data_IF_335812677149
#
_entry.id   IF_335812677149
#
_cell.length_a   1.000
_cell.length_b   1.000
_cell.length_c   1.000
_cell.angle_alpha   90.00
_cell.angle_beta   90.00
_cell.angle_gamma   90.00
#
_symmetry.space_group_name_H-M   'P 1'
#
loop_
_entity.id
_entity.type
_entity.pdbx_description
1 polymer ?
#
# COMPACT_ATOMS: atom_id res chain seq x y z
N UNK A 1 9.89 -1.72 14.12
CA UNK A 1 9.34 -1.53 12.48
C UNK A 1 9.45 -0.66 11.31
N UNK A 2 9.73 -1.30 9.94
CA UNK A 2 9.87 -0.55 8.58
C UNK A 2 8.69 0.26 9.25
N UNK A 3 9.10 1.56 9.18
CA UNK A 3 8.29 3.39 9.20
C UNK A 3 8.11 3.99 7.78
N UNK A 4 7.26 3.63 7.32
CA UNK A 4 7.29 4.80 5.91
C UNK A 4 6.01 5.93 6.38
N UNK A 5 6.53 7.61 6.13
CA UNK A 5 5.51 8.50 6.59
C UNK A 5 4.53 8.59 5.34
N UNK A 6 5.11 8.09 3.96
CA UNK A 6 4.01 8.52 3.11
C UNK A 6 3.98 7.02 2.42
N UNK A 7 2.31 6.88 2.16
CA UNK A 7 1.52 6.30 2.04
C UNK A 7 1.04 5.96 0.35
N UNK A 8 1.29 5.43 -1.07
CA UNK A 8 0.95 5.87 -2.11
C UNK A 8 0.05 4.01 -2.47
N UNK A 9 -1.57 4.88 -3.02
CA UNK A 9 -2.24 3.61 -2.86
C UNK A 9 -2.30 3.86 -4.84
N UNK A 10 -2.23 2.75 -5.26
CA UNK A 10 -1.92 2.44 -6.55
C UNK A 10 -3.70 1.72 -7.58
N UNK A 11 -3.91 2.37 -7.82
CA UNK A 11 -5.26 2.08 -8.77
C UNK A 11 -4.76 1.03 -9.95
N UNK A 12 -5.76 0.90 -10.93
CA UNK A 12 -5.66 0.31 -12.35
C UNK A 12 -4.35 0.57 -12.84
N UNK A 13 -3.50 -0.62 -13.03
CA UNK A 13 -2.36 -0.47 -13.63
C UNK A 13 -1.20 0.04 -13.02
N UNK A 14 -1.21 0.25 -11.88
CA UNK A 14 0.11 0.43 -11.22
C UNK A 14 -0.01 -0.20 -9.78
N UNK A 15 0.62 -1.35 -10.19
CA UNK A 15 1.42 -2.72 -9.02
C UNK A 15 2.55 -2.66 -8.75
N UNK A 16 4.01 -1.59 -9.08
CA UNK A 16 4.78 -1.40 -8.23
C UNK A 16 5.49 -0.08 -8.58
N UNK A 17 5.94 1.21 -8.01
CA UNK A 17 6.51 2.29 -8.40
C UNK A 17 8.10 1.89 -8.89
N UNK A 18 8.40 2.31 -10.32
CA UNK A 18 9.28 1.97 -10.53
C UNK A 18 10.74 2.75 -10.00
N UNK A 19 11.76 2.21 -10.04
CA UNK A 19 12.52 3.09 -9.36
C UNK A 19 12.94 2.98 -7.82
N UNK A 20 11.59 2.41 -6.69
CA UNK A 20 11.82 1.97 -5.72
C UNK A 20 12.96 1.05 -5.63
N UNK A 21 14.09 1.28 -4.22
CA UNK A 21 14.90 0.41 -3.57
C UNK A 21 14.81 0.04 -2.39
N UNK A 22 15.50 -0.94 -1.55
CA UNK A 22 15.85 -1.82 -0.40
C UNK A 22 13.88 -2.01 -0.10
N UNK A 23 13.54 -3.21 -1.08
CA UNK A 23 12.13 -3.43 -1.12
C UNK A 23 11.89 -4.27 0.25
N UNK A 24 11.03 -4.24 0.86
CA UNK A 24 10.07 -4.85 2.01
C UNK A 24 9.06 -5.27 1.95
N UNK A 25 8.19 -7.10 1.93
CA UNK A 25 6.39 -7.20 1.58
C UNK A 25 6.69 -7.43 3.37
N UNK A 26 5.32 -6.47 3.56
CA UNK A 26 4.73 -6.29 5.13
C UNK A 26 3.30 -7.12 4.78
N UNK A 27 2.67 -7.87 5.55
CA UNK A 27 1.37 -8.21 6.06
C UNK A 27 0.90 -7.93 7.19
N UNK A 28 0.38 -6.58 7.08
CA UNK A 28 -0.17 -6.11 8.18
C UNK A 28 -1.37 -6.56 8.79
N UNK A 29 -1.90 -6.86 9.78
CA UNK A 29 -2.65 -7.36 10.47
C UNK A 29 -3.41 -6.75 10.83
N UNK A 30 -5.03 -6.31 10.26
CA UNK A 30 -6.13 -5.52 10.95
C UNK A 30 -7.94 -6.03 11.80
N UNK A 31 -7.82 -5.25 12.49
CA UNK A 31 -9.52 -5.36 13.19
C UNK A 31 -10.41 -5.71 11.74
N UNK A 32 -9.84 -5.30 10.57
CA UNK A 32 -11.29 -5.05 9.54
C UNK A 32 -11.05 -6.32 8.44
N UNK A 33 -10.20 -7.22 8.63
CA UNK A 33 -9.77 -8.27 7.41
C UNK A 33 -8.56 -7.72 7.03
N UNK A 34 -8.12 -8.67 5.80
CA UNK A 34 -7.12 -8.23 5.36
C UNK A 34 -6.86 -7.29 4.15
N UNK A 35 -6.04 -6.25 4.28
CA UNK A 35 -6.00 -5.23 3.03
C UNK A 35 -5.88 -6.07 1.49
N UNK A 36 -6.14 -5.02 0.63
CA UNK A 36 -6.27 -5.28 -0.68
C UNK A 36 -4.81 -6.51 -1.27
N UNK A 37 -3.65 -6.46 -0.52
CA UNK A 37 -2.56 -6.98 -0.64
C UNK A 37 -1.37 -7.03 0.45
N UNK A 38 -0.36 -6.95 0.47
CA UNK A 38 0.92 -7.33 1.23
C UNK A 38 1.31 -5.39 0.95
N UNK A 39 1.37 -4.87 1.71
CA UNK A 39 2.06 -3.43 1.68
C UNK A 39 3.45 -3.68 1.44
N UNK A 40 4.06 -2.71 0.10
CA UNK A 40 5.29 -3.00 -0.15
C UNK A 40 5.70 -1.72 0.51
N UNK A 41 7.14 -1.86 0.99
CA UNK A 41 7.95 -1.02 1.89
C UNK A 41 9.16 -0.68 0.90
N UNK A 42 9.80 0.13 0.96
CA UNK A 42 11.25 0.79 0.06
C UNK A 42 11.41 1.96 0.13
N UNK A 43 12.58 2.35 -0.66
CA UNK A 43 13.01 3.82 -0.90
C UNK A 43 12.56 4.19 -2.55
N UNK A 44 12.27 5.39 -2.56
CA UNK A 44 12.21 6.37 -3.62
C UNK A 44 12.91 7.59 -3.35
N UNK A 45 14.23 8.27 -4.20
CA UNK A 45 14.74 9.01 -3.97
C UNK A 45 15.11 9.62 -2.28
N UNK A 46 16.03 8.09 -1.89
CA UNK A 46 15.77 9.18 -0.49
C UNK A 46 15.02 8.79 0.76
N UNK A 47 13.86 8.83 0.26
CA UNK A 47 12.30 8.43 1.01
C UNK A 47 12.09 7.00 0.92
N UNK A 48 11.61 6.90 2.29
CA UNK A 48 10.46 5.71 3.03
C UNK A 48 9.27 5.58 1.91
N UNK A 49 8.67 4.93 1.50
CA UNK A 49 7.46 4.75 0.85
C UNK A 49 6.64 3.65 1.03
N UNK A 50 5.80 3.43 1.49
CA UNK A 50 4.65 2.36 1.65
C UNK A 50 3.55 2.19 0.37
N UNK A 51 3.71 1.26 -0.31
CA UNK A 51 2.80 1.11 -1.72
C UNK A 51 1.76 -0.06 -1.32
N UNK A 52 0.65 0.28 -1.87
CA UNK A 52 -0.55 -0.89 -1.65
C UNK A 52 -1.14 -1.00 -3.08
N UNK A 53 -1.42 -1.88 -3.69
CA UNK A 53 -1.90 -1.93 -4.91
C UNK A 53 -3.77 -2.03 -4.83
N UNK A 54 -4.25 -1.12 -5.04
CA UNK A 54 -5.98 -0.79 -4.20
C UNK A 54 -6.55 -2.20 -4.46
N UNK A 55 -6.33 -3.21 -5.77
CA UNK A 55 -6.97 -4.03 -6.03
C UNK A 55 -6.58 -5.61 -6.13
N UNK A 56 -5.34 -5.30 -5.07
CA UNK A 56 -4.32 -5.92 -4.93
C UNK A 56 -3.79 -6.67 -6.08
N UNK A 57 -2.32 -7.17 -6.19
CA UNK A 57 -1.61 -7.93 -7.59
C UNK A 57 -2.40 -8.62 -8.53
N UNK A 58 -2.34 -8.55 -9.61
CA UNK A 58 -3.26 -9.40 -10.72
C UNK A 58 -4.50 -8.94 -10.79
N UNK A 59 -5.16 -7.68 -10.11
CA UNK A 59 -6.31 -6.81 -9.90
C UNK A 59 -7.48 -7.71 -10.00
N UNK A 60 -7.62 -8.17 -9.23
CA UNK A 60 -8.51 -9.62 -8.82
C UNK A 60 -9.72 -9.02 -8.33
N UNK A 61 -9.58 -7.89 -7.54
CA UNK A 61 -10.23 -7.24 -6.53
C UNK A 61 -11.20 -6.04 -6.99
N UNK A 62 -13.01 -6.04 -7.05
CA UNK A 62 -13.88 -5.49 -7.62
C UNK A 62 -13.93 -3.91 -6.96
N UNK A 63 -14.02 -2.79 -7.53
CA UNK A 63 -13.84 -1.31 -6.90
C UNK A 63 -15.09 -1.28 -5.82
N UNK A 64 -16.22 -2.21 -5.94
CA UNK A 64 -17.17 -2.79 -4.59
C UNK A 64 -16.65 -3.28 -3.09
N UNK A 65 -15.67 -4.00 -3.49
CA UNK A 65 -15.49 -5.47 -2.56
C UNK A 65 -13.62 -4.61 -1.78
N UNK A 66 -13.71 -3.61 -1.94
CA UNK A 66 -11.61 -3.43 -1.73
C UNK A 66 -12.15 -3.18 0.20
N UNK A 67 -11.50 -3.39 0.10
CA UNK A 67 -11.13 -3.72 1.77
C UNK A 67 -10.88 -2.19 2.37
N UNK A 68 -11.35 -1.42 2.17
CA UNK A 68 -10.40 -0.28 2.25
C UNK A 68 -10.33 0.55 3.77
N UNK A 69 -11.23 0.01 4.87
CA UNK A 69 -10.99 0.14 6.47
C UNK A 69 -9.59 -0.93 6.67
N UNK A 70 -9.38 -1.71 5.88
CA UNK A 70 -8.11 -2.80 6.39
C UNK A 70 -6.93 -1.56 5.67
N UNK A 71 -7.15 -1.13 4.70
CA UNK A 71 -5.97 -0.65 3.49
C UNK A 71 -5.66 0.83 4.50
N UNK A 72 -6.29 1.72 4.76
CA UNK A 72 -6.21 2.58 5.79
C UNK A 72 -5.95 2.12 6.57
N UNK A 73 -6.21 1.34 7.88
CA UNK A 73 -5.59 1.14 8.86
C UNK A 73 -4.31 0.39 8.90
N UNK A 74 -3.89 -0.20 8.00
CA UNK A 74 -2.72 -0.86 7.96
C UNK A 74 -1.71 0.09 7.47
N UNK A 75 -1.44 1.24 6.61
CA UNK A 75 -0.71 2.25 6.31
C UNK A 75 -0.80 3.26 8.02
N UNK A 76 -1.63 3.18 8.43
CA UNK A 76 -1.66 3.78 9.96
C UNK A 76 -0.99 3.05 10.79
N UNK A 77 -1.12 1.97 10.81
CA UNK A 77 -0.29 0.84 11.93
C UNK A 77 1.16 0.84 11.55
N UNK A 78 1.67 0.95 10.16
CA UNK A 78 3.13 1.58 9.54
C UNK A 78 3.71 2.59 10.07
N UNK A 79 2.72 3.49 10.24
CA UNK A 79 3.14 4.84 10.89
C UNK A 79 3.20 5.79 9.79
N UNK A 80 2.29 5.65 8.44
CA UNK A 80 2.53 6.70 7.09
C UNK A 80 1.38 7.37 8.03
N UNK A 81 1.68 8.87 7.61
CA UNK A 81 0.89 9.87 7.99
C UNK A 81 0.46 10.78 6.53
N UNK A 82 0.96 10.66 5.35
CA UNK A 82 0.59 11.12 4.18
C UNK A 82 -0.45 10.16 3.11
N UNK A 83 -1.01 9.89 2.30
CA UNK A 83 -1.95 9.39 1.53
C UNK A 83 -1.71 10.02 0.27
N UNK A 84 -1.33 9.31 -0.54
CA UNK A 84 -1.36 10.00 -2.40
C UNK A 84 -1.84 8.61 -2.82
N UNK A 85 -3.45 9.04 -3.48
CA UNK A 85 -4.40 7.82 -4.03
C UNK A 85 -3.85 8.43 -5.74
N UNK A 86 -3.55 7.19 -6.45
CA UNK A 86 -3.60 7.26 -8.21
C UNK A 86 -4.64 6.50 -8.56
N UNK A 87 -5.71 7.15 -9.61
CA UNK A 87 -7.10 6.43 -10.12
C UNK A 87 -6.61 6.79 -11.80
N UNK A 88 -7.24 5.94 -12.30
CA UNK A 88 -7.50 5.89 -13.48
C UNK A 88 -8.98 5.91 -13.35
#
# INVERSE_FOLDING_TARGET
>A
MPEAKIGVIGGSGLYEIAGMTNIEEVRAKTPFGEPSDAIIIGELEGKSIAFLPRHGRGHHISPTEIPSRANIYAFKSLGVEWIISVNA
#
